data_IF_681083643904
#
_entry.id   IF_681083643904
#
_cell.length_a   1.000
_cell.length_b   1.000
_cell.length_c   1.000
_cell.angle_alpha   90.00
_cell.angle_beta   90.00
_cell.angle_gamma   90.00
#
_symmetry.space_group_name_H-M   'P 1'
#
loop_
_entity.id
_entity.type
_entity.pdbx_description
1 polymer ?
#
# COMPACT_ATOMS: atom_id res chain seq x y z
N UNK A 1 35.21 23.92 15.21
CA UNK A 1 33.80 24.89 15.16
C UNK A 1 33.01 24.12 15.85
N UNK A 2 32.61 24.66 16.79
CA UNK A 2 30.84 24.22 17.52
C UNK A 2 29.76 24.53 16.81
N UNK A 3 29.11 23.52 16.50
CA UNK A 3 27.70 23.69 15.77
C UNK A 3 26.41 24.23 16.84
N UNK A 4 26.22 25.18 17.21
CA UNK A 4 24.57 25.46 17.93
C UNK A 4 23.33 24.81 16.88
N UNK A 5 22.87 24.03 17.61
CA UNK A 5 21.68 23.35 16.89
C UNK A 5 20.40 24.00 17.59
N UNK A 6 19.44 25.37 16.92
CA UNK A 6 18.25 25.52 17.29
C UNK A 6 17.40 24.77 16.37
N UNK A 7 16.34 24.44 17.79
CA UNK A 7 15.46 23.65 17.60
C UNK A 7 13.59 24.71 16.93
N UNK A 8 12.86 23.99 16.32
CA UNK A 8 11.96 24.65 15.43
C UNK A 8 10.67 24.83 17.14
N UNK A 9 10.08 26.19 17.31
CA UNK A 9 9.26 26.48 17.86
C UNK A 9 7.72 26.92 17.13
N UNK A 10 6.92 26.95 18.39
CA UNK A 10 5.60 26.99 17.57
C UNK A 10 5.06 28.24 16.91
N UNK A 11 6.25 29.44 17.61
CA UNK A 11 5.78 30.25 16.98
C UNK A 11 6.14 30.61 15.48
N UNK A 12 6.93 29.75 15.25
CA UNK A 12 8.16 30.14 13.86
C UNK A 12 6.93 29.25 12.68
N UNK A 13 6.10 28.60 12.87
CA UNK A 13 5.07 27.83 12.21
C UNK A 13 3.80 28.39 12.60
N UNK A 14 3.10 28.54 13.37
CA UNK A 14 1.88 29.16 13.99
C UNK A 14 1.99 30.36 14.42
N UNK A 15 1.03 31.04 13.99
CA UNK A 15 0.95 32.58 13.91
C UNK A 15 -0.27 33.03 15.26
N UNK A 16 -1.36 32.38 14.91
CA UNK A 16 -1.91 32.14 16.26
C UNK A 16 -3.17 31.19 15.95
N UNK A 17 -3.67 30.39 17.21
CA UNK A 17 -4.65 28.91 17.43
C UNK A 17 -5.36 29.77 18.56
N UNK A 18 -6.86 28.82 18.28
CA UNK A 18 -8.11 29.58 19.26
C UNK A 18 -7.41 28.92 20.40
N UNK A 19 -7.71 29.66 21.37
CA UNK A 19 -8.00 29.30 23.11
C UNK A 19 -8.18 27.47 23.32
N UNK A 20 -7.61 27.16 24.39
CA UNK A 20 -8.63 25.59 24.66
C UNK A 20 -8.22 24.41 23.91
N UNK A 21 -6.72 24.22 22.92
CA UNK A 21 -6.59 23.64 21.90
C UNK A 21 -8.03 23.22 20.51
N UNK A 22 -9.17 24.07 20.81
CA UNK A 22 -10.07 24.20 19.31
C UNK A 22 -9.44 23.66 18.19
N UNK A 23 -7.87 23.98 17.84
CA UNK A 23 -7.55 24.48 16.34
C UNK A 23 -6.91 23.25 16.29
N UNK A 24 -6.90 22.06 17.17
CA UNK A 24 -6.10 21.13 17.07
C UNK A 24 -6.96 19.74 17.13
N UNK A 25 -6.53 18.68 16.42
CA UNK A 25 -6.90 17.43 15.98
C UNK A 25 -6.09 16.09 17.12
N UNK A 26 -5.99 15.12 17.23
CA UNK A 26 -5.59 13.92 17.59
C UNK A 26 -5.73 12.84 16.40
N UNK A 27 -4.74 12.44 15.72
CA UNK A 27 -4.79 12.03 14.15
C UNK A 27 -4.16 10.72 14.56
N UNK A 28 -3.86 9.67 14.08
CA UNK A 28 -3.44 8.56 13.70
C UNK A 28 -2.73 8.41 12.38
N UNK A 29 -1.44 8.32 12.63
CA UNK A 29 -0.25 8.76 11.73
C UNK A 29 0.09 7.15 10.92
N UNK A 30 0.34 6.96 9.77
CA UNK A 30 0.84 5.77 9.12
C UNK A 30 1.70 5.61 10.25
N UNK A 31 2.82 4.45 10.54
CA UNK A 31 3.82 4.08 11.06
C UNK A 31 5.13 3.89 9.74
N UNK A 32 6.41 4.13 10.36
CA UNK A 32 7.39 4.80 9.18
C UNK A 32 7.90 3.15 8.74
N UNK A 33 8.70 2.77 7.44
CA UNK A 33 8.73 1.88 6.76
C UNK A 33 10.27 1.26 8.17
N UNK A 34 10.04 -0.17 8.63
CA UNK A 34 10.87 -0.30 9.66
C UNK A 34 11.64 0.29 10.66
N UNK A 35 10.71 1.15 11.08
CA UNK A 35 10.99 2.12 12.37
C UNK A 35 9.93 3.17 12.57
N UNK A 36 9.81 3.73 13.68
CA UNK A 36 9.02 5.03 14.40
C UNK A 36 9.18 5.91 12.52
N UNK A 37 7.98 6.64 12.47
CA UNK A 37 7.97 8.18 12.44
C UNK A 37 8.90 8.78 12.39
N UNK A 38 9.55 9.90 12.18
CA UNK A 38 10.02 10.94 12.90
C UNK A 38 9.67 12.18 12.37
N UNK A 39 8.46 12.71 12.96
CA UNK A 39 7.57 14.01 13.10
C UNK A 39 8.45 15.11 13.64
N UNK A 40 8.56 15.99 13.00
CA UNK A 40 9.01 17.19 13.52
C UNK A 40 7.73 18.29 13.61
N UNK A 41 8.27 19.34 14.32
CA UNK A 41 7.04 20.51 14.81
C UNK A 41 6.87 21.16 13.35
N UNK A 42 5.53 21.55 13.10
CA UNK A 42 5.50 22.10 11.61
C UNK A 42 5.55 21.50 10.40
N UNK A 43 5.80 20.24 10.31
CA UNK A 43 5.91 19.13 9.30
C UNK A 43 4.26 19.24 8.56
N UNK A 44 4.05 19.72 7.56
CA UNK A 44 3.25 19.40 6.99
C UNK A 44 2.80 17.74 6.28
N UNK A 45 1.68 17.47 7.16
CA UNK A 45 1.53 16.01 6.86
C UNK A 45 0.23 15.64 5.37
N UNK A 46 0.62 15.24 4.54
CA UNK A 46 -0.57 14.61 3.72
C UNK A 46 -1.93 13.56 4.40
N UNK A 47 -2.82 13.39 3.76
CA UNK A 47 -3.66 12.86 4.48
C UNK A 47 -4.02 11.53 3.09
N UNK A 48 -3.32 10.38 3.81
CA UNK A 48 -4.08 9.22 3.33
C UNK A 48 -4.94 8.71 2.92
N UNK A 49 -5.40 8.62 1.46
CA UNK A 49 -6.98 8.47 1.19
C UNK A 49 -7.13 6.87 0.56
N UNK A 50 -6.08 6.54 0.71
CA UNK A 50 -6.60 4.67 0.27
C UNK A 50 -5.33 4.24 1.54
N UNK A 51 -6.34 3.03 1.94
CA UNK A 51 -5.18 2.18 2.64
C UNK A 51 -3.91 1.49 2.15
N UNK A 52 -3.37 0.28 2.68
CA UNK A 52 -2.30 -0.36 1.81
C UNK A 52 -2.99 -1.81 1.65
N UNK A 53 -2.59 -2.16 0.32
CA UNK A 53 -2.96 -3.75 -0.43
C UNK A 53 -2.04 -4.62 0.56
N UNK A 54 -2.79 -5.48 0.64
CA UNK A 54 -2.16 -6.74 1.54
C UNK A 54 -2.25 -8.26 0.63
N UNK A 55 -1.20 -9.08 -0.21
CA UNK A 55 -1.52 -10.07 -0.37
C UNK A 55 -1.89 -11.22 0.34
N UNK A 56 -2.27 -12.50 -0.20
CA UNK A 56 -3.35 -13.37 0.83
C UNK A 56 -3.00 -14.37 -0.20
N UNK A 57 -2.89 -15.78 -0.24
CA UNK A 57 -3.17 -16.61 -0.60
C UNK A 57 -4.95 -17.22 -0.29
N UNK A 58 -5.45 -17.14 -1.29
CA UNK A 58 -6.93 -18.28 -1.24
C UNK A 58 -6.86 -19.68 -0.36
N UNK A 59 -7.53 -19.15 0.45
CA UNK A 59 -7.86 -21.04 1.07
C UNK A 59 -7.74 -22.49 0.45
N UNK A 60 -7.05 -23.35 0.24
CA UNK A 60 -6.96 -24.36 -0.51
C UNK A 60 -6.15 -24.04 -1.80
N UNK A 61 -5.49 -22.98 -1.89
CA UNK A 61 -4.59 -22.97 -3.06
C UNK A 61 -3.70 -24.14 -2.52
N UNK A 62 -3.74 -24.77 -4.04
CA UNK A 62 -2.78 -25.98 -4.10
C UNK A 62 -1.29 -25.63 -4.33
N UNK A 63 -1.18 -24.47 -5.31
CA UNK A 63 0.45 -23.57 -5.51
C UNK A 63 0.98 -23.05 -4.31
N UNK A 64 2.44 -23.32 -4.81
CA UNK A 64 2.50 -22.26 -3.53
C UNK A 64 3.82 -21.37 -4.29
N UNK A 65 3.23 -19.98 -5.04
CA UNK A 65 3.69 -19.28 -6.08
C UNK A 65 3.00 -18.55 -4.93
N UNK A 66 4.08 -17.30 -5.18
CA UNK A 66 3.94 -15.96 -4.28
C UNK A 66 3.61 -14.59 -4.99
N UNK A 67 2.66 -13.78 -4.43
CA UNK A 67 2.63 -12.49 -4.87
C UNK A 67 3.07 -11.34 -3.86
N UNK A 68 3.63 -9.88 -4.75
CA UNK A 68 4.32 -9.05 -3.82
C UNK A 68 3.35 -8.76 -2.64
N UNK A 69 4.44 -8.83 -1.41
CA UNK A 69 3.29 -8.62 -0.37
C UNK A 69 2.65 -7.59 -0.03
N UNK A 70 2.93 -6.71 -0.23
CA UNK A 70 2.74 -5.41 -0.14
C UNK A 70 2.30 -4.51 -1.87
N UNK A 71 1.40 -5.10 -2.51
CA UNK A 71 1.18 -4.10 -3.94
C UNK A 71 1.14 -2.85 -3.66
N UNK A 72 1.32 -2.08 -4.62
CA UNK A 72 0.92 -0.75 -4.81
C UNK A 72 -0.13 -0.34 -5.46
N UNK A 73 -0.74 0.37 -4.04
CA UNK A 73 -2.47 1.06 -4.54
C UNK A 73 -2.20 2.65 -5.87
N UNK A 74 -2.92 1.96 -6.82
CA UNK A 74 -3.06 2.82 -7.84
C UNK A 74 -4.11 3.75 -7.86
N UNK A 75 -4.01 5.15 -8.53
CA UNK A 75 -5.44 6.00 -8.24
C UNK A 75 -6.80 5.15 -8.52
N UNK A 76 -6.80 4.11 -9.62
CA UNK A 76 -7.98 3.59 -9.84
C UNK A 76 -8.71 2.85 -8.31
N UNK A 77 -7.67 2.50 -7.60
CA UNK A 77 -8.11 1.11 -6.68
C UNK A 77 -9.21 1.40 -5.93
N UNK A 78 -10.11 0.84 -5.78
CA UNK A 78 -11.48 0.69 -5.10
C UNK A 78 -10.62 -0.06 -3.69
N UNK A 79 -11.24 0.58 -2.60
CA UNK A 79 -11.45 -0.49 -1.50
C UNK A 79 -12.47 -1.44 -1.55
N UNK A 80 -11.59 -2.57 -0.90
CA UNK A 80 -11.93 -4.30 -0.64
C UNK A 80 -11.12 -4.93 -1.60
N UNK A 81 -11.94 -6.25 -1.84
CA UNK A 81 -10.80 -7.63 -2.00
C UNK A 81 -11.02 -7.39 -3.22
N UNK A 82 -9.78 -7.50 -4.05
CA UNK A 82 -9.89 -8.40 -5.51
C UNK A 82 -9.10 -9.58 -5.55
N UNK A 83 -9.74 -10.49 -6.32
CA UNK A 83 -10.49 -11.52 -6.51
C UNK A 83 -9.19 -12.27 -7.82
N UNK A 84 -8.05 -12.74 -7.64
CA UNK A 84 -7.33 -13.61 -8.81
C UNK A 84 -7.27 -15.27 -9.18
N UNK A 85 -7.71 -15.13 -10.11
CA UNK A 85 -7.95 -17.00 -10.56
C UNK A 85 -7.47 -17.33 -11.31
N UNK A 86 -6.61 -18.23 -11.49
CA UNK A 86 -5.61 -19.48 -11.86
C UNK A 86 -6.83 -19.49 -13.44
N UNK A 87 -6.66 -18.25 -15.03
CA UNK A 87 -7.11 -18.98 -16.11
C UNK A 87 -6.94 -20.00 -16.86
N UNK A 88 -5.21 -19.94 -16.90
CA UNK A 88 -4.10 -20.65 -17.58
C UNK A 88 -3.16 -21.21 -17.22
N UNK A 89 -3.09 -22.66 -16.42
CA UNK A 89 -2.33 -22.86 -15.40
C UNK A 89 -1.03 -23.34 -17.10
N UNK A 90 0.25 -23.01 -16.75
CA UNK A 90 1.66 -23.62 -16.71
C UNK A 90 2.69 -23.82 -15.89
N UNK A 91 3.54 -24.95 -16.41
CA UNK A 91 4.48 -25.42 -15.66
C UNK A 91 5.75 -24.01 -15.78
N UNK A 92 5.67 -23.52 -14.86
CA UNK A 92 6.78 -22.66 -14.58
C UNK A 92 5.81 -20.76 -14.73
N UNK A 93 4.67 -20.97 -14.80
CA UNK A 93 3.87 -19.80 -14.85
C UNK A 93 2.26 -19.79 -15.43
N UNK A 94 1.78 -18.64 -15.70
CA UNK A 94 0.10 -18.97 -16.00
C UNK A 94 -0.29 -17.48 -16.12
N UNK A 95 -1.64 -17.41 -16.69
CA UNK A 95 -2.43 -15.87 -16.29
C UNK A 95 -3.63 -16.32 -15.21
N UNK A 96 -3.56 -15.15 -14.52
CA UNK A 96 -4.95 -15.09 -13.78
C UNK A 96 -5.58 -13.92 -14.26
N UNK A 97 -6.72 -13.87 -14.22
CA UNK A 97 -7.25 -12.83 -14.53
C UNK A 97 -7.68 -12.24 -13.02
N UNK A 98 -7.66 -11.09 -13.03
CA UNK A 98 -7.45 -10.06 -12.05
C UNK A 98 -9.02 -9.27 -11.72
N UNK A 99 -9.80 -9.50 -10.84
CA UNK A 99 -10.93 -8.82 -10.51
C UNK A 99 -11.46 -7.84 -9.35
N UNK A 100 -11.91 -7.35 -9.76
CA UNK A 100 -12.57 -5.92 -8.82
C UNK A 100 -13.47 -6.69 -7.74
N UNK A 101 -13.08 -5.18 -6.36
CA UNK A 101 -14.27 -5.48 -5.74
C UNK A 101 -15.51 -5.68 -6.28
N UNK A 102 -15.93 -4.66 -7.14
CA UNK A 102 -17.16 -5.20 -7.36
C UNK A 102 -17.84 -6.13 -8.65
N UNK A 103 -16.52 -7.26 -8.86
CA UNK A 103 -16.82 -8.56 -9.82
C UNK A 103 -16.08 -8.13 -10.92
N UNK A 104 -15.63 -7.01 -11.12
CA UNK A 104 -15.09 -6.69 -12.77
C UNK A 104 -14.01 -7.03 -13.39
N UNK A 105 -13.90 -7.22 -13.79
CA UNK A 105 -12.75 -8.04 -14.46
C UNK A 105 -11.65 -6.74 -15.02
N UNK A 106 -10.45 -6.73 -14.46
CA UNK A 106 -9.78 -5.21 -14.15
C UNK A 106 -8.48 -5.90 -15.38
N UNK A 107 -7.72 -6.58 -15.66
CA UNK A 107 -7.31 -7.25 -16.62
C UNK A 107 -6.52 -8.85 -16.31
N UNK A 108 -5.40 -9.38 -17.18
CA UNK A 108 -4.89 -10.36 -17.12
C UNK A 108 -3.95 -10.17 -16.77
N UNK A 109 -3.26 -11.07 -15.11
CA UNK A 109 -1.63 -10.97 -14.81
C UNK A 109 -1.02 -11.95 -14.95
N UNK A 110 -0.10 -11.93 -15.88
CA UNK A 110 0.89 -13.14 -16.24
C UNK A 110 2.25 -13.48 -14.92
N UNK A 111 2.07 -14.77 -14.86
CA UNK A 111 3.66 -14.95 -13.91
C UNK A 111 4.76 -14.47 -14.45
N UNK A 112 5.50 -13.86 -13.73
CA UNK A 112 7.36 -13.52 -13.82
C UNK A 112 6.73 -12.16 -14.56
N UNK A 113 5.72 -11.25 -14.47
CA UNK A 113 5.70 -9.93 -14.90
C UNK A 113 5.02 -9.12 -14.14
N UNK A 114 5.14 -7.83 -14.51
CA UNK A 114 4.69 -6.68 -13.36
C UNK A 114 3.01 -6.13 -14.10
N UNK A 115 2.73 -6.67 -13.64
CA UNK A 115 0.70 -6.14 -13.83
C UNK A 115 0.79 -4.83 -13.29
N UNK A 116 -0.13 -3.68 -13.73
CA UNK A 116 0.04 -2.60 -13.56
C UNK A 116 -1.41 -1.90 -13.96
N UNK A 117 -2.44 -2.08 -12.98
CA UNK A 117 -4.01 -1.38 -13.21
C UNK A 117 -4.41 -0.79 -11.91
N UNK A 118 -5.55 -1.22 -11.14
CA UNK A 118 -5.81 -0.73 -10.18
C UNK A 118 -4.54 -0.55 -8.78
N UNK A 119 -4.12 -2.13 -8.89
CA UNK A 119 -2.92 -2.57 -8.12
C UNK A 119 -1.27 -2.96 -8.92
N UNK A 120 -0.61 -2.52 -8.68
CA UNK A 120 0.92 -3.04 -8.97
C UNK A 120 1.27 -3.93 -7.99
N UNK A 121 1.84 -5.47 -8.74
CA UNK A 121 2.22 -6.24 -8.15
C UNK A 121 2.75 -7.31 -9.42
N UNK A 122 3.87 -8.12 -9.15
CA UNK A 122 4.36 -9.72 -9.77
C UNK A 122 3.53 -10.56 -8.90
N UNK A 123 3.71 -11.82 -9.66
CA UNK A 123 3.47 -12.65 -9.36
C UNK A 123 4.56 -14.06 -9.68
N UNK A 124 4.96 -14.35 -8.52
CA UNK A 124 6.00 -15.53 -8.54
C UNK A 124 5.67 -17.09 -8.45
N UNK A 125 5.49 -17.84 -9.94
CA UNK A 125 5.74 -19.24 -9.98
C UNK A 125 5.19 -20.00 -8.18
N UNK A 126 6.55 -20.15 -7.76
CA UNK A 126 7.24 -21.18 -6.72
C UNK A 126 7.82 -22.07 -7.62
N UNK A 127 7.56 -23.47 -6.82
CA UNK A 127 8.10 -24.65 -7.51
C UNK A 127 6.91 -25.64 -7.59
N UNK A 128 5.59 -25.10 -7.08
CA UNK A 128 3.87 -26.30 -7.33
C UNK A 128 3.72 -25.70 -8.14
N UNK A 129 2.95 -25.33 -9.26
CA UNK A 129 1.96 -25.29 -10.02
C UNK A 129 0.75 -24.39 -9.38
N UNK A 130 0.31 -23.77 -9.52
CA UNK A 130 -1.71 -23.50 -8.82
C UNK A 130 -2.45 -23.99 -9.21
#
# INVERSE_FOLDING_TARGET
MPVLTESKRLGDWLKWEQENQYSRDIVTVLAGSGADRVLTSGMVLGRATKGTASAAAAAGNTGNGTITANPTVGQAAKAGVYQLVCIEPATNGGKFSVEDPDGILIGIATVGVQFAAHLTFTIADGGVDF
#
